data_IF_015477611968
#
_entry.id   IF_015477611968
#
_cell.length_a   1.000
_cell.length_b   1.000
_cell.length_c   1.000
_cell.angle_alpha   90.00
_cell.angle_beta   90.00
_cell.angle_gamma   90.00
#
_symmetry.space_group_name_H-M   'P 1'
#
loop_
_entity.id
_entity.type
_entity.pdbx_description
1 polymer ?
#
# COMPACT_ATOMS: atom_id res chain seq x y z
N UNK A 1 -46.10 -1.41 -17.47
CA UNK A 1 -44.45 -1.36 -16.99
C UNK A 1 -44.36 -2.33 -15.48
N UNK A 2 -44.05 -2.77 -15.58
CA UNK A 2 -43.67 -3.66 -14.38
C UNK A 2 -42.84 -3.45 -13.48
N UNK A 3 -42.92 -2.58 -12.69
CA UNK A 3 -41.63 -1.84 -11.17
C UNK A 3 -41.98 -3.10 -10.43
N UNK A 4 -40.99 -4.50 -10.76
CA UNK A 4 -40.44 -5.24 -9.26
C UNK A 4 -39.34 -4.57 -8.70
N UNK A 5 -39.22 -4.14 -7.68
CA UNK A 5 -38.32 -4.06 -6.31
C UNK A 5 -37.05 -4.77 -6.37
N UNK A 6 -36.04 -3.70 -6.39
CA UNK A 6 -35.16 -4.41 -6.29
C UNK A 6 -34.87 -5.71 -5.24
N UNK A 7 -34.50 -6.54 -5.30
CA UNK A 7 -34.09 -7.60 -4.45
C UNK A 7 -33.07 -7.37 -3.45
N UNK A 8 -33.78 -7.63 -1.91
CA UNK A 8 -32.88 -7.33 -0.92
C UNK A 8 -31.42 -8.11 -0.80
N UNK A 9 -30.24 -7.29 -0.40
CA UNK A 9 -29.05 -7.86 -0.42
C UNK A 9 -29.13 -9.33 0.34
N UNK A 10 -30.05 -9.80 1.15
CA UNK A 10 -30.14 -11.26 1.76
C UNK A 10 -30.76 -12.07 0.54
N UNK A 11 -31.35 -11.83 -0.10
CA UNK A 11 -32.13 -12.45 -1.48
C UNK A 11 -31.18 -12.89 -2.64
N UNK A 12 -30.13 -12.70 -2.42
CA UNK A 12 -28.90 -13.09 -2.99
C UNK A 12 -27.94 -14.35 -3.11
N UNK A 13 -28.43 -15.40 -3.40
CA UNK A 13 -28.16 -17.02 -2.89
C UNK A 13 -26.91 -17.14 -3.10
N UNK A 14 -25.81 -16.72 -3.87
CA UNK A 14 -24.49 -16.75 -3.96
C UNK A 14 -23.43 -15.48 -3.28
N UNK A 15 -22.49 -16.09 -2.70
CA UNK A 15 -21.68 -14.74 -2.33
C UNK A 15 -20.82 -14.34 -3.29
N UNK A 16 -20.96 -14.94 -4.88
CA UNK A 16 -20.26 -14.53 -6.10
C UNK A 16 -20.84 -13.88 -6.39
N UNK A 17 -22.62 -13.30 -6.34
CA UNK A 17 -23.31 -12.63 -7.21
C UNK A 17 -23.32 -11.35 -6.12
N UNK A 18 -23.27 -11.04 -4.82
CA UNK A 18 -22.97 -10.41 -3.55
C UNK A 18 -21.29 -9.94 -3.74
N UNK A 19 -20.61 -10.28 -4.09
CA UNK A 19 -19.10 -9.76 -4.22
C UNK A 19 -19.44 -9.12 -5.77
N UNK A 20 -19.92 -9.49 -6.40
CA UNK A 20 -19.97 -8.55 -7.65
C UNK A 20 -21.45 -7.63 -7.72
N UNK A 21 -22.31 -7.66 -6.74
CA UNK A 21 -23.15 -6.12 -6.80
C UNK A 21 -22.16 -5.41 -5.65
N UNK A 22 -21.27 -5.66 -4.87
CA UNK A 22 -20.62 -4.91 -4.31
C UNK A 22 -19.64 -4.14 -5.00
N UNK A 23 -18.88 -4.62 -6.01
CA UNK A 23 -18.32 -4.11 -6.68
C UNK A 23 -18.91 -2.82 -7.86
N UNK A 24 -19.68 -3.15 -8.09
CA UNK A 24 -20.56 -2.68 -9.00
C UNK A 24 -21.06 -1.54 -8.41
N UNK A 25 -21.58 -1.49 -7.13
CA UNK A 25 -21.99 -0.13 -6.23
C UNK A 25 -20.69 0.79 -5.86
N UNK A 26 -19.57 0.70 -6.21
CA UNK A 26 -18.61 0.75 -6.03
C UNK A 26 -17.89 1.57 -6.94
N UNK A 27 -18.43 1.56 -7.83
CA UNK A 27 -18.27 1.85 -9.43
C UNK A 27 -18.74 3.04 -10.16
N UNK A 28 -20.34 2.66 -9.24
CA UNK A 28 -21.04 3.77 -9.32
C UNK A 28 -21.06 4.88 -8.15
N UNK A 29 -20.76 4.66 -7.17
CA UNK A 29 -20.23 5.41 -5.82
C UNK A 29 -18.60 5.75 -5.49
N UNK A 30 -17.98 6.44 -6.64
CA UNK A 30 -16.69 6.00 -6.25
C UNK A 30 -15.83 7.14 -4.76
N UNK A 31 -16.80 7.76 -4.65
CA UNK A 31 -16.27 8.21 -3.39
C UNK A 31 -16.70 7.13 -2.12
N UNK A 32 -17.54 6.10 -1.58
CA UNK A 32 -17.76 5.60 -1.08
C UNK A 32 -16.29 4.59 -0.41
N UNK A 33 -17.11 4.03 0.88
CA UNK A 33 -16.08 2.94 1.39
C UNK A 33 -16.38 1.89 1.45
N UNK A 34 -15.41 0.98 0.65
CA UNK A 34 -15.51 -0.42 0.47
C UNK A 34 -16.25 -0.83 1.41
N UNK A 35 -16.04 -0.65 2.75
CA UNK A 35 -16.49 -1.04 4.13
C UNK A 35 -18.07 -1.18 3.94
N UNK A 36 -18.22 -0.07 3.37
CA UNK A 36 -20.16 0.34 2.98
C UNK A 36 -20.54 -0.68 2.31
N UNK A 37 -20.20 -0.96 1.08
CA UNK A 37 -20.61 -1.87 0.20
C UNK A 37 -20.50 -3.20 0.88
N UNK A 38 -19.53 -3.59 1.49
CA UNK A 38 -19.34 -5.33 2.65
C UNK A 38 -20.50 -5.23 3.20
N UNK A 39 -20.82 -4.35 3.85
CA UNK A 39 -21.62 -4.36 4.94
C UNK A 39 -23.28 -4.21 3.96
N UNK A 40 -23.48 -3.32 3.07
CA UNK A 40 -24.61 -3.54 2.44
C UNK A 40 -24.99 -4.78 1.60
N UNK A 41 -24.12 -5.13 1.26
CA UNK A 41 -24.00 -6.70 0.81
C UNK A 41 -24.01 -7.86 1.20
N UNK A 42 -23.72 -8.06 2.55
CA UNK A 42 -23.28 -8.83 3.59
C UNK A 42 -22.14 -9.86 3.35
N UNK A 43 -20.90 -9.30 2.82
CA UNK A 43 -19.85 -9.94 3.01
C UNK A 43 -18.50 -9.39 3.34
N UNK A 44 -18.02 -10.68 3.71
CA UNK A 44 -16.62 -9.86 4.81
C UNK A 44 -15.79 -8.76 3.84
N UNK A 45 -15.55 -7.66 4.84
CA UNK A 45 -14.75 -7.13 4.35
C UNK A 45 -13.43 -7.46 3.28
N UNK A 46 -12.66 -8.24 4.29
CA UNK A 46 -11.74 -8.90 3.72
C UNK A 46 -11.36 -9.37 2.30
N UNK A 47 -12.58 -10.19 2.18
CA UNK A 47 -12.99 -10.88 1.15
C UNK A 47 -13.42 -9.75 -0.66
N UNK A 48 -14.02 -8.45 -0.25
CA UNK A 48 -14.20 -7.35 -1.37
C UNK A 48 -12.49 -6.54 -1.18
N UNK A 49 -12.11 -6.58 -0.06
CA UNK A 49 -11.15 -5.69 -0.43
C UNK A 49 -9.96 -6.48 -0.99
N UNK A 50 -10.08 -8.04 -0.66
CA UNK A 50 -8.78 -8.70 -1.55
C UNK A 50 -9.50 -8.55 -2.75
N UNK A 51 -10.69 -8.95 -2.95
CA UNK A 51 -11.14 -9.02 -4.84
C UNK A 51 -10.94 -7.68 -5.46
N UNK A 52 -10.81 -6.10 -5.21
CA UNK A 52 -10.65 -4.93 -5.22
C UNK A 52 -9.05 -5.14 -5.49
N UNK A 53 -8.18 -5.32 -4.31
CA UNK A 53 -6.67 -5.86 -4.73
C UNK A 53 -6.37 -6.66 -5.62
N UNK A 54 -6.94 -7.64 -6.08
CA UNK A 54 -6.85 -8.54 -7.12
C UNK A 54 -7.50 -7.88 -8.75
N UNK A 55 -8.42 -7.21 -8.57
CA UNK A 55 -8.72 -6.58 -9.92
C UNK A 55 -8.03 -5.53 -9.97
N UNK A 56 -6.95 -4.71 -9.21
CA UNK A 56 -6.10 -3.87 -9.80
C UNK A 56 -4.90 -4.18 -9.94
N UNK A 57 -4.75 -5.90 -9.62
CA UNK A 57 -3.70 -6.70 -10.23
C UNK A 57 -3.60 -6.52 -11.39
N UNK A 58 -4.80 -7.25 -11.96
CA UNK A 58 -5.24 -7.56 -13.03
C UNK A 58 -5.84 -6.99 -14.20
N UNK A 59 -5.86 -5.22 -13.58
CA UNK A 59 -6.46 -4.18 -14.76
C UNK A 59 -5.19 -3.81 -14.89
N UNK A 60 -4.12 -4.13 -15.17
CA UNK A 60 -3.12 -4.09 -15.74
C UNK A 60 -3.14 -4.56 -17.05
N UNK A 61 -4.54 -3.96 -17.58
CA UNK A 61 -4.85 -4.50 -18.81
C UNK A 61 -3.80 -4.66 -19.99
N UNK A 62 -3.57 -5.79 -20.52
CA UNK A 62 -2.10 -6.34 -21.11
C UNK A 62 -1.88 -4.78 -22.56
N UNK A 63 -2.87 -4.16 -22.67
CA UNK A 63 -3.03 -2.42 -23.43
C UNK A 63 -2.02 -1.67 -23.08
N UNK A 64 -2.62 -1.14 -21.65
CA UNK A 64 -1.84 -0.20 -20.84
C UNK A 64 -0.61 -0.53 -20.84
N UNK A 65 -0.36 -1.74 -20.06
CA UNK A 65 1.00 -2.08 -19.77
C UNK A 65 2.16 -2.09 -21.17
N UNK A 66 1.51 -2.57 -22.53
CA UNK A 66 2.56 -2.31 -23.97
C UNK A 66 2.35 -0.92 -24.01
N UNK A 67 1.42 0.05 -23.79
CA UNK A 67 1.44 1.32 -24.01
C UNK A 67 2.17 1.89 -23.22
N UNK A 68 2.85 1.74 -22.08
CA UNK A 68 3.25 2.34 -21.32
C UNK A 68 5.26 1.87 -21.47
N UNK A 69 5.28 0.49 -21.62
CA UNK A 69 6.42 0.36 -22.40
C UNK A 69 7.06 0.93 -23.44
N UNK A 70 5.57 0.93 -24.79
CA UNK A 70 6.29 1.74 -25.97
C UNK A 70 6.37 3.12 -25.28
N UNK A 71 5.91 3.60 -24.58
CA UNK A 71 6.03 5.35 -24.24
C UNK A 71 7.48 5.19 -24.00
N UNK A 72 7.51 4.66 -22.59
CA UNK A 72 8.95 4.90 -21.86
C UNK A 72 10.54 4.18 -22.93
N UNK A 73 10.37 3.37 -24.01
CA UNK A 73 11.16 3.28 -24.90
C UNK A 73 11.39 3.94 -25.77
N UNK A 74 10.15 5.12 -26.34
CA UNK A 74 10.61 6.38 -27.04
C UNK A 74 11.28 7.15 -26.20
N UNK A 75 10.31 7.68 -25.12
CA UNK A 75 11.16 8.13 -24.74
C UNK A 75 12.68 8.43 -24.13
N UNK A 76 13.36 7.21 -23.90
CA UNK A 76 14.50 7.29 -23.71
C UNK A 76 15.03 7.16 -24.84
N UNK A 77 14.77 6.60 -26.13
CA UNK A 77 15.37 7.17 -27.26
C UNK A 77 15.58 8.77 -27.67
N UNK A 78 14.02 9.53 -27.42
CA UNK A 78 14.20 11.10 -27.33
C UNK A 78 15.35 11.68 -27.02
N UNK A 79 15.67 11.41 -25.43
CA UNK A 79 16.46 12.12 -24.92
C UNK A 79 17.52 11.73 -24.46
N UNK A 80 18.08 10.66 -25.24
CA UNK A 80 19.49 9.78 -25.13
C UNK A 80 19.74 9.14 -23.81
N UNK A 81 18.76 9.31 -23.24
CA UNK A 81 19.13 8.08 -21.45
C UNK A 81 19.40 7.05 -21.67
N UNK A 82 20.38 6.66 -21.57
CA UNK A 82 21.37 5.47 -21.33
C UNK A 82 20.79 4.56 -20.42
N UNK A 83 20.73 3.52 -20.78
CA UNK A 83 20.48 2.30 -19.22
C UNK A 83 21.01 2.64 -18.26
N UNK A 84 22.40 3.08 -18.10
CA UNK A 84 23.23 3.15 -17.34
C UNK A 84 22.90 4.18 -16.20
N UNK A 85 21.97 4.83 -17.14
CA UNK A 85 21.27 6.45 -15.85
C UNK A 85 20.03 6.46 -16.00
N UNK A 86 19.74 5.02 -15.32
CA UNK A 86 17.98 4.45 -15.23
C UNK A 86 18.57 4.12 -13.94
N UNK A 87 17.70 4.53 -12.99
CA UNK A 87 18.04 4.42 -11.73
C UNK A 87 16.62 4.07 -11.07
N UNK A 88 16.28 3.12 -10.54
CA UNK A 88 14.80 3.40 -9.36
C UNK A 88 15.24 3.08 -7.99
N UNK A 89 14.41 4.00 -7.14
CA UNK A 89 14.66 4.62 -6.26
C UNK A 89 13.40 4.36 -5.00
N UNK A 90 13.59 3.40 -3.75
CA UNK A 90 12.46 3.44 -3.46
C UNK A 90 12.70 3.79 -1.93
N UNK A 91 11.84 4.01 -0.80
CA UNK A 91 11.97 4.21 0.04
C UNK A 91 11.15 2.78 1.28
N UNK A 92 11.68 2.48 1.98
CA UNK A 92 11.14 1.54 2.87
C UNK A 92 11.25 1.87 4.56
N UNK A 93 10.08 1.94 4.91
CA UNK A 93 9.70 2.02 6.37
C UNK A 93 9.71 1.25 7.16
N UNK A 94 10.65 1.03 8.14
CA UNK A 94 10.93 -0.01 9.73
C UNK A 94 10.86 0.24 10.43
N UNK A 95 9.88 -0.30 11.97
CA UNK A 95 9.87 -0.23 13.24
C UNK A 95 10.27 -1.25 14.19
N UNK A 96 11.76 -0.61 14.90
CA UNK A 96 11.96 -1.45 15.91
C UNK A 96 11.06 -1.98 16.31
N UNK A 97 11.23 -3.32 17.65
CA UNK A 97 10.45 -3.35 18.41
C UNK A 97 9.17 -3.84 17.94
N UNK A 98 8.55 -3.98 16.80
CA UNK A 98 7.58 -4.38 15.81
C UNK A 98 7.37 -6.05 15.74
N UNK A 99 7.42 -6.89 16.77
CA UNK A 99 7.12 -8.23 16.25
C UNK A 99 5.88 -8.89 15.45
N UNK A 100 5.92 -9.32 14.60
CA UNK A 100 4.50 -10.06 13.97
C UNK A 100 4.49 -11.26 14.88
N UNK A 101 3.28 -11.23 15.20
CA UNK A 101 2.66 -12.50 15.54
C UNK A 101 3.30 -13.46 15.23
N UNK A 102 4.07 -14.67 16.16
CA UNK A 102 4.73 -15.46 15.94
C UNK A 102 4.06 -17.04 16.18
N UNK A 103 3.24 -17.81 15.59
CA UNK A 103 2.84 -19.21 16.24
C UNK A 103 3.97 -19.99 16.88
N UNK A 104 3.98 -20.05 18.28
CA UNK A 104 4.65 -21.12 19.33
C UNK A 104 3.83 -22.57 19.89
N UNK A 105 4.61 -23.53 20.07
CA UNK A 105 3.88 -24.61 20.14
C UNK A 105 4.37 -24.64 22.39
N UNK A 106 3.15 -24.97 22.68
CA UNK A 106 3.17 -24.19 24.04
C UNK A 106 2.23 -26.24 24.42
N UNK A 107 2.45 -26.14 25.46
CA UNK A 107 1.83 -27.60 26.31
C UNK A 107 0.21 -27.32 26.21
N UNK A 108 -0.71 -28.35 26.99
CA UNK A 108 -1.98 -27.92 26.29
C UNK A 108 -2.99 -27.20 27.30
N UNK A 109 -2.11 -26.83 28.43
CA UNK A 109 -2.24 -26.09 29.94
C UNK A 109 -2.10 -24.70 29.58
N UNK A 110 -1.52 -24.23 28.55
CA UNK A 110 -1.01 -22.93 28.09
C UNK A 110 -2.19 -22.65 26.69
N UNK A 111 -2.98 -21.69 27.46
CA UNK A 111 -4.04 -20.96 26.04
C UNK A 111 -3.07 -19.91 25.28
N UNK A 112 -1.91 -18.94 26.18
CA UNK A 112 -1.79 -18.04 25.00
C UNK A 112 -0.32 -17.96 26.32
N UNK A 113 0.59 -16.80 25.48
CA UNK A 113 1.63 -16.91 26.00
C UNK A 113 2.70 -15.38 25.67
N UNK A 114 2.17 -14.67 26.59
CA UNK A 114 2.87 -13.33 26.22
C UNK A 114 4.55 -12.92 26.54
N UNK A 115 5.57 -12.71 25.58
CA UNK A 115 6.26 -11.99 25.59
C UNK A 115 6.26 -10.41 25.71
N UNK A 116 6.77 -9.90 26.68
CA UNK A 116 7.15 -8.38 26.36
C UNK A 116 7.48 -8.16 25.29
N UNK A 117 7.20 -7.24 24.59
CA UNK A 117 7.31 -6.43 22.99
C UNK A 117 8.09 -5.62 24.04
N UNK A 118 9.59 -5.77 23.14
CA UNK A 118 10.32 -4.23 23.16
C UNK A 118 9.55 -3.17 23.36
N UNK A 119 9.48 -1.86 24.27
CA UNK A 119 8.78 -0.88 24.21
C UNK A 119 9.60 0.02 23.15
N UNK A 120 10.88 -0.17 22.52
CA UNK A 120 11.58 0.80 21.76
C UNK A 120 10.28 0.76 20.49
N UNK A 121 9.89 1.62 19.90
CA UNK A 121 9.32 1.72 18.88
C UNK A 121 9.61 2.86 17.74
N UNK A 122 10.83 3.12 17.95
CA UNK A 122 11.76 3.77 16.74
C UNK A 122 11.45 3.65 15.46
N UNK A 123 11.40 3.91 14.48
CA UNK A 123 10.91 4.44 12.92
C UNK A 123 12.07 4.44 12.58
N UNK A 124 13.34 3.65 11.62
CA UNK A 124 13.73 3.51 10.51
C UNK A 124 13.13 3.75 9.07
N UNK A 125 13.93 4.54 8.09
CA UNK A 125 13.49 4.60 6.77
C UNK A 125 15.01 4.30 6.28
N UNK A 126 14.55 3.55 5.65
CA UNK A 126 15.87 3.07 4.47
C UNK A 126 15.23 2.89 2.88
N UNK A 127 16.55 3.88 2.23
CA UNK A 127 16.28 3.71 0.89
C UNK A 127 17.18 3.28 0.09
N UNK A 128 16.80 2.51 -0.93
CA UNK A 128 17.48 1.48 -1.95
C UNK A 128 17.25 2.07 -3.38
N UNK A 129 18.53 1.48 -3.63
CA UNK A 129 18.82 1.87 -5.24
C UNK A 129 18.89 0.82 -6.08
N UNK A 130 18.09 0.77 -7.08
CA UNK A 130 18.69 -0.34 -8.41
C UNK A 130 18.77 0.63 -9.55
N UNK A 131 20.04 0.29 -10.11
CA UNK A 131 20.05 0.54 -11.47
C UNK A 131 19.72 -0.83 -12.71
N UNK A 132 19.07 0.34 -13.82
CA UNK A 132 18.80 -0.83 -15.05
C UNK A 132 20.00 -1.63 -15.56
N UNK A 133 20.95 -1.55 -15.06
CA UNK A 133 22.08 -2.62 -15.72
C UNK A 133 22.62 -3.42 -14.97
N UNK A 134 22.35 -3.40 -13.61
CA UNK A 134 22.33 -4.91 -12.94
C UNK A 134 23.87 -5.10 -12.15
N UNK A 135 24.34 -3.33 -12.35
CA UNK A 135 25.52 -3.42 -11.14
C UNK A 135 25.42 -3.44 -10.21
N UNK A 136 26.38 -3.02 -8.74
CA UNK A 136 26.40 -3.22 -8.05
C UNK A 136 25.49 -1.67 -7.20
N UNK A 137 24.43 -1.65 -6.96
CA UNK A 137 23.62 -0.35 -6.24
C UNK A 137 24.84 0.06 -5.38
N UNK A 138 24.85 1.50 -5.08
CA UNK A 138 24.85 2.16 -3.78
C UNK A 138 24.55 1.31 -2.77
N UNK A 139 25.59 1.65 -1.37
CA UNK A 139 24.83 1.02 -0.34
C UNK A 139 23.64 1.49 -0.30
N UNK A 140 22.46 0.63 0.68
CA UNK A 140 21.42 1.62 1.34
C UNK A 140 21.73 2.67 2.01
N UNK A 141 20.49 3.42 1.94
CA UNK A 141 20.79 5.02 2.88
C UNK A 141 20.00 4.80 4.63
N UNK A 142 20.38 5.48 5.08
CA UNK A 142 19.69 4.76 6.43
C UNK A 142 19.33 6.07 7.28
N UNK A 143 18.05 6.35 7.51
CA UNK A 143 17.44 7.66 8.43
C UNK A 143 17.03 7.16 9.70
N UNK A 144 17.70 7.21 10.53
CA UNK A 144 17.26 6.56 11.76
C UNK A 144 16.48 8.15 12.45
N UNK A 145 15.00 7.99 13.77
CA UNK A 145 14.75 9.14 14.13
C UNK A 145 16.59 10.28 14.73
N UNK A 146 15.91 11.45 14.37
CA UNK A 146 17.00 12.75 14.59
C UNK A 146 17.08 12.56 16.39
N UNK A 147 18.25 12.90 17.00
CA UNK A 147 18.50 13.17 18.24
C UNK A 147 18.16 15.03 18.52
N UNK A 148 19.01 14.92 17.44
CA UNK A 148 19.24 16.70 17.64
C UNK A 148 18.93 17.14 15.93
N UNK A 149 18.37 18.00 15.95
CA UNK A 149 18.04 19.38 14.93
C UNK A 149 19.00 20.44 14.13
N UNK A 150 19.59 20.15 13.33
CA UNK A 150 20.40 20.97 13.14
C UNK A 150 19.95 22.38 12.56
N UNK A 151 20.10 23.11 13.04
CA UNK A 151 19.37 24.19 13.22
C UNK A 151 19.86 25.92 12.05
N UNK A 152 20.85 25.20 11.41
CA UNK A 152 21.53 25.81 10.06
C UNK A 152 20.72 24.81 9.13
N UNK A 153 19.78 24.11 8.82
CA UNK A 153 18.97 23.53 8.09
C UNK A 153 17.51 24.60 7.80
N UNK A 154 17.20 24.84 8.61
CA UNK A 154 16.05 25.80 8.67
C UNK A 154 15.98 27.64 8.24
N UNK A 155 15.35 28.24 7.52
CA UNK A 155 15.20 29.86 7.48
C UNK A 155 14.85 29.75 8.48
N UNK A 156 14.68 31.42 8.86
CA UNK A 156 14.56 32.20 10.09
C UNK A 156 12.98 32.25 10.35
N UNK A 157 12.45 31.93 9.27
CA UNK A 157 10.81 31.75 8.79
C UNK A 157 10.51 30.28 9.22
N UNK A 158 11.44 29.73 8.97
CA UNK A 158 10.77 28.10 9.36
C UNK A 158 11.36 27.42 10.52
N UNK A 159 11.95 28.05 11.25
CA UNK A 159 12.49 27.76 12.84
C UNK A 159 11.49 26.96 13.57
N UNK A 160 12.15 25.97 14.27
CA UNK A 160 10.46 24.86 15.08
C UNK A 160 10.33 25.87 16.25
N UNK A 161 11.08 26.73 16.43
CA UNK A 161 10.40 27.60 18.13
C UNK A 161 9.60 28.94 17.45
N UNK A 162 9.57 29.49 16.53
CA UNK A 162 8.84 30.55 15.69
C UNK A 162 7.30 29.99 16.01
N UNK A 163 6.94 30.75 16.98
CA UNK A 163 5.53 30.77 17.31
C UNK A 163 4.78 31.55 15.93
N UNK A 164 3.65 30.83 15.59
CA UNK A 164 2.61 32.14 14.44
C UNK A 164 2.55 33.06 14.88
N UNK A 165 2.70 34.64 14.85
CA UNK A 165 2.10 35.69 14.96
C UNK A 165 0.57 35.83 14.29
#
# INVERSE_FOLDING_TARGET
>A
MDSTPNPTPNQLDSPETRLQKARDFLQENPNEKPMIAAKIYDIPPSTLYSAIKRARFTAQQENDVRKWFKKYQSTLKEYNIKRKNVINFDEAGFRVGCSKGQFILVPDDINEYYALSPEDRRSLTIFEVINATGSRPPPPFVVIQGKWVMADWYTPEWHPDTKPS
#
